data_IF_669035421481
#
_entry.id   IF_669035421481
#
_cell.length_a   1.000
_cell.length_b   1.000
_cell.length_c   1.000
_cell.angle_alpha   90.00
_cell.angle_beta   90.00
_cell.angle_gamma   90.00
#
_symmetry.space_group_name_H-M   'P 1'
#
loop_
_entity.id
_entity.type
_entity.pdbx_description
1 polymer ?
#
# COMPACT_ATOMS: atom_id res chain seq x y z
N UNK A 1 -5.42 17.65 22.83
CA UNK A 1 -5.52 16.42 23.03
C UNK A 1 -5.76 15.34 22.00
N UNK A 2 -4.71 14.54 20.85
CA UNK A 2 -5.06 14.37 20.08
C UNK A 2 -6.41 13.39 20.03
N UNK A 3 -7.29 13.56 19.31
CA UNK A 3 -8.49 12.81 19.29
C UNK A 3 -8.58 10.95 18.85
N UNK A 4 -8.80 10.18 19.99
CA UNK A 4 -8.54 8.95 19.69
C UNK A 4 -9.23 8.11 19.10
N UNK A 5 -10.71 8.61 18.47
CA UNK A 5 -11.06 8.25 16.67
C UNK A 5 -10.33 8.81 15.62
N UNK A 6 -9.57 9.75 15.80
CA UNK A 6 -8.42 9.95 14.40
C UNK A 6 -7.47 9.33 14.56
N UNK A 7 -6.88 8.64 15.71
CA UNK A 7 -5.95 7.79 16.31
C UNK A 7 -6.07 6.31 15.36
N UNK A 8 -7.45 6.25 16.07
CA UNK A 8 -8.44 4.64 15.23
C UNK A 8 -8.14 4.88 13.47
N UNK A 9 -8.53 5.96 12.94
CA UNK A 9 -8.95 6.55 11.53
C UNK A 9 -7.94 6.11 10.37
N UNK A 10 -6.66 6.44 11.28
CA UNK A 10 -5.40 6.73 10.60
C UNK A 10 -4.65 5.33 10.87
N UNK A 11 -4.66 4.71 11.82
CA UNK A 11 -3.73 3.94 12.45
C UNK A 11 -4.14 2.91 12.43
N UNK A 12 -5.42 2.82 12.63
CA UNK A 12 -6.31 1.63 12.12
C UNK A 12 -7.21 1.09 11.39
N UNK A 13 -7.81 2.32 10.59
CA UNK A 13 -8.12 2.40 9.25
C UNK A 13 -7.07 2.98 8.23
N UNK A 14 -6.85 3.96 7.76
CA UNK A 14 -6.34 3.90 6.11
C UNK A 14 -4.73 3.49 6.14
N UNK A 15 -3.86 3.41 7.54
CA UNK A 15 -2.40 2.57 7.10
C UNK A 15 -2.44 1.39 6.91
N UNK A 16 -3.70 0.53 7.36
CA UNK A 16 -3.74 -1.19 7.18
C UNK A 16 -4.45 -0.93 5.66
N UNK A 17 -4.84 0.02 5.03
CA UNK A 17 -5.20 0.07 3.79
C UNK A 17 -4.35 -0.20 3.10
N UNK A 18 -4.28 -0.74 1.79
CA UNK A 18 -3.09 -0.68 0.63
C UNK A 18 -3.55 0.26 -0.65
N UNK A 19 -3.12 0.83 -1.32
CA UNK A 19 -3.60 2.32 -1.65
C UNK A 19 -4.66 1.75 -3.22
N UNK A 20 -4.64 0.66 -3.09
CA UNK A 20 -5.95 0.39 -4.58
C UNK A 20 -7.06 0.50 -3.75
N UNK A 21 -7.41 -0.23 -2.31
CA UNK A 21 -8.43 0.11 -1.38
C UNK A 21 -8.44 1.67 -1.43
N UNK A 22 -7.37 2.40 -0.70
CA UNK A 22 -7.28 3.76 -0.21
C UNK A 22 -8.16 4.66 -1.34
N UNK A 23 -7.37 4.34 -2.47
CA UNK A 23 -7.95 5.56 -3.83
C UNK A 23 -9.66 5.22 -3.54
N UNK A 24 -10.01 3.83 -4.01
CA UNK A 24 -11.79 3.85 -4.08
C UNK A 24 -12.03 4.48 -2.58
N UNK A 25 -11.71 4.10 -2.05
CA UNK A 25 -12.84 4.86 -0.26
C UNK A 25 -12.50 6.48 -0.31
N UNK A 26 -11.15 6.68 -1.08
CA UNK A 26 -10.85 8.49 -1.37
C UNK A 26 -11.97 9.03 -2.39
N UNK A 27 -12.29 8.21 -3.43
CA UNK A 27 -13.08 8.35 -4.62
C UNK A 27 -14.36 8.55 -3.57
N UNK A 28 -14.89 7.52 -2.91
CA UNK A 28 -16.34 7.64 -2.28
C UNK A 28 -16.64 8.33 -1.45
N UNK A 29 -15.45 9.25 -0.42
CA UNK A 29 -15.41 9.82 0.01
C UNK A 29 -15.39 11.45 -0.57
N UNK A 30 -15.07 11.24 -2.00
CA UNK A 30 -15.11 12.86 -2.50
C UNK A 30 -16.42 14.04 -2.77
N UNK A 31 -17.56 13.10 -2.60
CA UNK A 31 -18.42 14.14 -2.22
C UNK A 31 -18.59 14.49 -1.18
N UNK A 32 -18.80 13.21 0.04
CA UNK A 32 -18.62 14.29 1.62
C UNK A 32 -17.86 15.01 1.84
N UNK A 33 -16.26 14.99 1.51
CA UNK A 33 -15.69 15.55 1.63
C UNK A 33 -15.10 17.24 0.98
N UNK A 34 -15.83 17.24 -0.07
CA UNK A 34 -15.50 18.18 -0.92
C UNK A 34 -14.68 18.21 -2.07
N UNK A 35 -13.89 17.21 -2.46
CA UNK A 35 -12.65 17.00 -2.84
C UNK A 35 -12.70 17.06 -4.21
N UNK A 36 -11.90 18.23 -4.77
CA UNK A 36 -11.66 18.28 -6.59
C UNK A 36 -10.83 16.94 -6.84
N UNK A 37 -10.81 16.77 -8.41
CA UNK A 37 -9.80 16.01 -8.80
C UNK A 37 -8.55 16.14 -8.69
N UNK A 38 -8.00 17.05 -8.43
CA UNK A 38 -6.50 18.05 -7.69
C UNK A 38 -6.08 17.27 -6.51
N UNK A 39 -7.58 17.96 -5.10
CA UNK A 39 -7.14 17.37 -4.05
C UNK A 39 -7.63 15.41 -4.09
N UNK A 40 -8.16 14.75 -4.79
CA UNK A 40 -8.16 13.18 -4.76
C UNK A 40 -7.01 13.10 -5.63
N UNK A 41 -5.84 13.31 -5.78
CA UNK A 41 -4.65 13.16 -6.40
C UNK A 41 -3.57 13.46 -5.65
N UNK A 42 -3.92 14.43 -5.04
CA UNK A 42 -2.65 15.01 -3.98
C UNK A 42 -2.90 14.37 -2.40
N UNK A 43 -3.91 14.23 -2.29
CA UNK A 43 -4.36 14.03 -0.82
C UNK A 43 -4.10 12.35 -0.41
N UNK A 44 -3.16 12.31 0.49
CA UNK A 44 -2.81 11.01 1.19
C UNK A 44 -3.74 11.11 2.32
N UNK A 45 -3.26 10.04 3.00
CA UNK A 45 -4.07 9.57 4.79
C UNK A 45 -4.09 10.06 5.44
N UNK A 46 -2.93 11.21 5.87
CA UNK A 46 -3.12 12.14 6.82
C UNK A 46 -4.46 12.78 6.25
N UNK A 47 -4.44 13.90 5.42
CA UNK A 47 -4.45 15.04 4.59
C UNK A 47 -6.27 14.33 4.71
N UNK A 48 -6.66 13.33 4.35
CA UNK A 48 -8.23 12.82 4.18
C UNK A 48 -8.46 12.29 5.59
N UNK A 49 -7.97 11.91 6.81
CA UNK A 49 -7.99 11.51 8.13
C UNK A 49 -8.50 12.80 8.79
N UNK A 50 -7.55 14.11 8.37
CA UNK A 50 -7.53 15.47 9.30
C UNK A 50 -8.98 16.21 8.07
N UNK A 51 -9.35 15.84 7.35
CA UNK A 51 -10.71 16.16 6.12
C UNK A 51 -12.02 15.12 7.04
N UNK A 52 -11.79 14.20 7.45
CA UNK A 52 -12.52 12.99 7.84
C UNK A 52 -13.04 13.40 9.13
N UNK A 53 -12.06 13.99 10.42
CA UNK A 53 -12.32 14.21 11.67
C UNK A 53 -13.24 15.75 11.62
N UNK A 54 -12.80 16.71 10.39
CA UNK A 54 -13.31 18.22 10.90
C UNK A 54 -14.74 18.13 10.15
N UNK A 55 -15.20 16.71 9.49
CA UNK A 55 -16.59 16.57 8.81
C UNK A 55 -17.81 15.62 9.58
N UNK A 56 -16.71 14.67 10.20
CA UNK A 56 -17.46 13.69 10.77
C UNK A 56 -16.79 13.33 12.25
N UNK A 57 -17.39 14.08 13.14
CA UNK A 57 -16.65 14.62 14.26
C UNK A 57 -16.78 13.08 15.08
N UNK A 58 -15.82 12.90 16.54
CA UNK A 58 -15.44 11.98 17.32
C UNK A 58 -15.55 10.66 16.54
N UNK A 59 -16.46 9.66 17.08
CA UNK A 59 -17.17 8.58 16.59
C UNK A 59 -17.39 8.02 15.51
N UNK A 60 -17.86 9.61 15.19
CA UNK A 60 -18.66 8.98 13.02
C UNK A 60 -17.60 9.06 11.92
N UNK A 61 -16.59 9.69 12.12
CA UNK A 61 -15.49 9.47 10.98
C UNK A 61 -14.98 7.60 11.05
N UNK A 62 -15.03 7.18 12.39
CA UNK A 62 -14.70 5.51 11.83
C UNK A 62 -15.69 5.23 11.50
N UNK A 63 -17.11 5.52 11.93
CA UNK A 63 -18.52 4.92 11.68
C UNK A 63 -18.49 5.13 10.33
N UNK A 64 -18.34 6.20 9.66
CA UNK A 64 -18.03 6.58 8.23
C UNK A 64 -17.17 5.62 7.12
N UNK A 65 -15.75 5.02 7.80
CA UNK A 65 -14.98 4.01 7.51
C UNK A 65 -15.46 2.58 7.49
N UNK A 66 -15.76 2.36 8.30
CA UNK A 66 -16.58 1.34 8.71
C UNK A 66 -17.71 0.98 7.44
N UNK A 67 -18.50 1.86 7.46
CA UNK A 67 -19.34 2.00 6.28
C UNK A 67 -19.32 1.95 4.64
N UNK A 68 -18.29 2.48 4.11
CA UNK A 68 -17.75 2.54 3.11
C UNK A 68 -17.00 1.03 2.72
N UNK A 69 -16.00 0.34 4.05
CA UNK A 69 -15.57 -0.54 4.08
C UNK A 69 -16.17 -1.49 3.85
N UNK A 70 -17.72 -1.85 4.53
CA UNK A 70 -18.02 -2.57 5.06
C UNK A 70 -18.47 -4.02 3.59
N UNK A 71 -18.85 -3.76 2.66
CA UNK A 71 -19.32 -4.46 1.35
C UNK A 71 -17.75 -4.43 0.37
N UNK A 72 -16.72 -4.31 0.54
CA UNK A 72 -15.44 -4.72 0.19
C UNK A 72 -14.92 -5.83 0.71
N UNK A 73 -14.93 -7.05 0.19
CA UNK A 73 -14.49 -8.73 0.82
C UNK A 73 -12.90 -8.31 1.17
N UNK A 74 -11.87 -7.84 0.73
CA UNK A 74 -10.67 -7.54 1.35
C UNK A 74 -10.37 -7.19 2.56
N UNK A 75 -11.41 -6.03 2.94
CA UNK A 75 -11.40 -5.03 3.93
C UNK A 75 -12.74 -5.75 5.05
N UNK A 76 -12.81 -6.97 4.79
CA UNK A 76 -14.06 -7.43 6.22
C UNK A 76 -12.97 -7.72 7.48
N UNK A 77 -11.73 -8.05 6.99
CA UNK A 77 -10.68 -7.96 8.67
C UNK A 77 -10.33 -6.69 9.50
N UNK A 78 -10.53 -5.59 8.27
CA UNK A 78 -10.20 -4.43 8.32
C UNK A 78 -11.66 -3.81 9.29
N UNK A 79 -12.51 -3.41 9.02
CA UNK A 79 -14.08 -3.16 9.70
C UNK A 79 -14.18 -4.01 10.79
N UNK A 80 -13.72 -5.51 11.23
CA UNK A 80 -13.93 -5.75 12.14
C UNK A 80 -12.85 -5.44 13.39
N UNK A 81 -11.28 -4.95 12.50
CA UNK A 81 -10.66 -4.23 13.63
C UNK A 81 -10.97 -2.78 14.17
N UNK A 82 -11.37 -2.09 13.18
CA UNK A 82 -12.41 -0.71 13.77
C UNK A 82 -13.39 -0.97 14.61
N UNK A 83 -13.85 -1.75 14.66
CA UNK A 83 -15.35 -2.18 15.29
C UNK A 83 -14.94 -2.48 16.60
N UNK A 84 -13.69 -3.56 16.85
CA UNK A 84 -12.85 -3.36 17.90
C UNK A 84 -12.69 -2.10 18.56
N UNK A 85 -11.54 -1.86 18.11
CA UNK A 85 -10.97 -0.49 17.90
C UNK A 85 -12.01 0.62 18.91
N UNK A 86 -13.22 1.07 18.01
CA UNK A 86 -14.27 1.74 18.59
C UNK A 86 -14.43 1.30 19.84
N UNK A 87 -15.05 0.13 20.09
CA UNK A 87 -15.03 -0.46 21.16
C UNK A 87 -14.59 -0.08 22.49
N UNK A 88 -13.49 -0.29 22.23
CA UNK A 88 -12.49 -0.44 23.47
C UNK A 88 -11.96 1.20 23.73
N UNK A 89 -12.20 2.02 22.86
CA UNK A 89 -12.30 3.69 23.06
C UNK A 89 -13.56 4.37 23.74
N UNK A 90 -14.91 3.47 23.38
CA UNK A 90 -15.92 3.80 24.46
C UNK A 90 -16.10 3.11 25.21
N UNK A 91 -15.59 2.06 25.77
CA UNK A 91 -15.43 1.66 27.37
C UNK A 91 -14.12 2.06 27.84
N UNK A 92 -13.30 3.01 27.09
CA UNK A 92 -11.68 4.15 28.13
C UNK A 92 -12.78 5.05 28.43
N UNK A 93 -13.16 5.42 27.60
CA UNK A 93 -14.22 6.91 27.91
C UNK A 93 -15.15 6.84 28.96
N UNK A 94 -16.35 5.53 28.85
CA UNK A 94 -16.82 5.53 29.74
C UNK A 94 -16.58 5.49 31.32
N UNK A 95 -15.33 4.65 31.08
CA UNK A 95 -14.25 4.43 32.83
C UNK A 95 -13.46 5.53 33.17
N UNK A 96 -13.35 6.59 32.44
CA UNK A 96 -12.92 7.76 32.53
C UNK A 96 -13.80 8.81 33.37
N UNK A 97 -14.80 8.34 32.44
CA UNK A 97 -15.85 9.83 32.52
C UNK A 97 -16.55 9.07 34.32
N UNK A 98 -16.84 7.94 34.86
CA UNK A 98 -16.96 7.27 35.90
C UNK A 98 -16.05 7.17 37.37
N UNK A 99 -14.80 8.08 37.05
CA UNK A 99 -13.24 7.89 37.30
C UNK A 99 -13.41 10.11 37.71
N UNK A 100 -14.02 10.37 36.64
CA UNK A 100 -14.48 11.96 37.17
C UNK A 100 -15.41 11.69 38.05
N UNK A 101 -16.40 11.24 37.86
CA UNK A 101 -17.13 11.65 38.40
C UNK A 101 -17.25 11.51 39.86
N UNK A 102 -16.72 10.13 40.43
CA UNK A 102 -16.29 9.81 41.56
C UNK A 102 -15.24 10.62 42.27
N UNK A 103 -14.24 11.19 41.69
CA UNK A 103 -13.47 12.87 42.36
C UNK A 103 -14.38 14.04 42.72
N UNK A 104 -15.39 14.63 41.74
CA UNK A 104 -16.04 15.31 42.20
C UNK A 104 -16.85 15.32 43.66
N UNK A 105 -17.59 13.83 43.56
CA UNK A 105 -17.75 13.45 44.67
C UNK A 105 -17.29 12.68 45.86
N UNK A 106 -16.19 13.47 46.18
CA UNK A 106 -15.45 13.38 46.84
C UNK A 106 -15.05 14.69 47.65
N UNK A 107 -14.86 15.78 46.66
CA UNK A 107 -14.68 17.12 47.70
C UNK A 107 -16.11 17.67 47.51
N UNK A 108 -16.80 17.29 47.49
CA UNK A 108 -18.22 17.91 48.57
C UNK A 108 -18.74 17.28 49.69
N UNK A 109 -18.00 16.49 50.36
CA UNK A 109 -18.22 16.01 51.81
C UNK A 109 -17.05 16.72 52.60
N UNK A 110 -17.02 18.11 52.30
CA UNK A 110 -16.33 19.24 53.29
C UNK A 110 -17.10 20.28 53.64
N UNK A 111 -18.54 20.41 54.16
CA UNK A 111 -18.17 21.82 54.62
C UNK A 111 -17.38 22.10 56.10
N UNK A 112 -17.53 23.39 56.31
CA UNK A 112 -18.20 24.10 56.96
C UNK A 112 -17.83 25.57 56.48
N UNK A 113 -18.54 26.20 56.53
CA UNK A 113 -18.52 27.86 56.26
C UNK A 113 -18.35 28.75 57.86
N UNK A 114 -17.96 29.95 58.07
CA UNK A 114 -18.76 30.90 58.43
C UNK A 114 -18.77 32.29 57.28
N UNK A 115 -19.92 33.11 57.78
CA UNK A 115 -19.53 34.35 56.80
C UNK A 115 -19.95 35.82 58.23
N UNK A 116 -20.26 36.94 57.66
CA UNK A 116 -19.72 37.81 57.32
C UNK A 116 -19.40 39.41 58.30
N UNK A 117 -18.50 40.19 57.82
CA UNK A 117 -18.82 41.65 58.24
C UNK A 117 -17.96 42.81 57.73
N UNK A 118 -18.79 43.45 57.13
CA UNK A 118 -18.06 44.94 56.76
C UNK A 118 -17.09 46.05 56.33
N UNK A 119 -16.88 46.87 55.45
CA UNK A 119 -16.36 48.35 55.18
C UNK A 119 -14.34 48.30 55.18
N UNK A 120 -13.57 49.27 54.58
CA UNK A 120 -13.93 50.42 54.32
C UNK A 120 -13.45 50.32 52.42
N UNK A 121 -14.01 50.46 51.36
CA UNK A 121 -14.14 52.60 50.98
C UNK A 121 -13.37 53.62 50.85
N UNK A 122 -13.17 53.91 49.63
CA UNK A 122 -12.24 54.62 48.52
C UNK A 122 -12.32 54.58 47.22
N UNK A 123 -12.31 54.70 45.99
CA UNK A 123 -12.98 56.50 45.75
C UNK A 123 -11.47 57.39 45.47
N UNK A 124 -10.51 57.71 44.74
CA UNK A 124 -11.42 58.18 43.28
C UNK A 124 -10.34 58.59 42.10
N UNK A 125 -10.36 59.07 41.12
CA UNK A 125 -10.60 59.65 39.96
C UNK A 125 -10.30 59.24 38.34
N UNK A 126 -11.96 59.19 37.81
CA UNK A 126 -12.30 60.03 36.60
C UNK A 126 -10.40 60.17 35.45
N UNK A 127 -11.15 59.87 34.18
CA UNK A 127 -12.59 59.78 33.13
C UNK A 127 -11.80 59.26 31.95
N UNK A 128 -12.48 59.56 30.60
CA UNK A 128 -14.06 59.90 30.16
C UNK A 128 -14.35 59.16 28.55
N UNK A 129 -15.30 59.26 27.97
CA UNK A 129 -16.44 59.53 27.50
C UNK A 129 -17.32 58.65 27.00
N UNK A 130 -18.53 58.25 27.34
CA UNK A 130 -19.84 57.75 26.62
C UNK A 130 -20.81 58.62 26.00
N UNK A 131 -21.34 58.67 25.00
CA UNK A 131 -22.28 57.60 24.46
C UNK A 131 -22.50 57.66 22.76
N UNK A 132 -23.23 56.79 22.20
CA UNK A 132 -24.63 56.50 21.46
C UNK A 132 -25.05 55.22 21.00
N UNK A 133 -26.50 54.44 21.24
CA UNK A 133 -26.61 52.74 20.66
C UNK A 133 -27.49 53.21 20.01
N UNK A 134 -27.72 52.71 18.57
CA UNK A 134 -28.70 52.05 18.01
C UNK A 134 -29.71 50.70 17.65
N UNK A 135 -30.92 50.03 18.28
CA UNK A 135 -31.34 48.80 18.05
C UNK A 135 -32.59 48.86 17.78
N UNK A 136 -33.30 47.89 16.44
CA UNK A 136 -34.50 47.25 15.65
C UNK A 136 -34.01 45.67 15.67
N UNK A 137 -34.52 45.18 16.19
CA UNK A 137 -36.03 44.56 16.22
C UNK A 137 -37.17 44.78 14.29
N UNK A 138 -37.54 43.96 14.01
CA UNK A 138 -38.01 42.54 14.48
C UNK A 138 -39.04 42.10 13.77
N UNK A 139 -39.16 40.46 13.09
CA UNK A 139 -39.89 39.78 13.14
C UNK A 139 -41.36 40.26 12.20
N UNK A 140 -41.88 39.53 11.07
CA UNK A 140 -43.29 38.76 11.10
C UNK A 140 -42.88 37.98 9.54
N UNK A 141 -43.39 36.53 9.21
CA UNK A 141 -44.71 35.87 9.88
C UNK A 141 -45.85 36.25 8.90
N UNK A 142 -46.15 35.10 8.87
CA UNK A 142 -47.90 34.37 7.74
C UNK A 142 -47.95 34.05 6.29
N UNK A 143 -47.70 32.67 5.82
CA UNK A 143 -48.94 31.72 6.54
C UNK A 143 -50.14 31.29 5.41
N UNK A 144 -50.63 30.36 5.28
CA UNK A 144 -51.78 29.38 4.52
C UNK A 144 -52.29 28.97 3.29
N UNK A 145 -52.04 28.16 2.88
CA UNK A 145 -52.97 27.04 2.06
C UNK A 145 -53.67 28.16 0.54
N UNK A 146 -53.56 26.49 0.00
CA UNK A 146 -54.64 26.02 -0.62
C UNK A 146 -55.02 26.74 -2.36
N UNK A 147 -56.02 25.60 -3.31
CA UNK A 147 -56.22 24.59 -3.58
C UNK A 147 -56.49 24.05 -4.91
N UNK A 148 -56.87 22.64 -4.80
CA UNK A 148 -57.36 21.82 -6.59
C UNK A 148 -56.76 22.30 -7.85
N UNK A 149 -56.98 21.34 -9.03
CA UNK A 149 -57.32 19.81 -9.12
C UNK A 149 -56.41 19.03 -10.22
N UNK A 150 -56.82 18.07 -10.70
CA UNK A 150 -58.05 17.11 -11.77
C UNK A 150 -57.17 15.79 -11.37
N UNK A 151 -57.80 14.91 -12.10
CA UNK A 151 -57.53 14.02 -12.61
C UNK A 151 -59.13 12.60 -13.57
N UNK A 152 -58.87 12.27 -14.33
CA UNK A 152 -58.70 11.18 -14.45
C UNK A 152 -57.54 10.74 -15.87
N UNK A 153 -57.04 9.28 -15.74
CA UNK A 153 -57.29 7.74 -16.34
C UNK A 153 -57.78 7.86 -17.49
N UNK A 154 -57.19 6.46 -18.48
CA UNK A 154 -57.22 5.21 -18.60
C UNK A 154 -56.22 4.11 -19.16
N UNK A 155 -56.14 2.81 -18.49
CA UNK A 155 -56.24 1.79 -19.20
C UNK A 155 -55.41 1.37 -20.27
N UNK A 156 -54.26 0.25 -20.44
CA UNK A 156 -54.52 -0.85 -21.19
C UNK A 156 -53.92 -2.19 -21.55
N UNK A 157 -53.61 -3.12 -21.69
CA UNK A 157 -52.88 -4.50 -21.22
C UNK A 157 -53.55 -5.48 -22.11
N UNK A 158 -53.07 -6.69 -22.41
CA UNK A 158 -52.09 -7.27 -22.82
C UNK A 158 -51.57 -7.13 -24.53
N UNK A 159 -52.03 -8.21 -25.19
CA UNK A 159 -52.13 -9.67 -24.69
C UNK A 159 -51.08 -10.41 -25.17
N UNK A 160 -51.04 -12.14 -24.73
CA UNK A 160 -50.16 -13.00 -25.50
C UNK A 160 -51.46 -14.34 -26.34
N UNK A 161 -50.76 -15.15 -27.24
CA UNK A 161 -51.46 -15.80 -27.06
C UNK A 161 -50.94 -17.15 -26.85
N UNK A 162 -50.56 -18.48 -26.71
CA UNK A 162 -50.40 -19.77 -27.11
C UNK A 162 -50.85 -20.70 -27.55
N UNK A 163 -50.04 -22.27 -27.32
CA UNK A 163 -50.62 -23.29 -28.41
C UNK A 163 -50.47 -23.28 -29.64
N UNK A 164 -49.83 -24.20 -30.39
CA UNK A 164 -49.92 -25.59 -29.48
C UNK A 164 -49.15 -27.16 -30.56
N UNK A 165 -48.35 -28.08 -30.02
CA UNK A 165 -48.58 -29.27 -30.42
C UNK A 165 -47.72 -29.73 -31.71
N UNK A 166 -47.56 -31.14 -31.51
CA UNK A 166 -47.19 -32.02 -32.75
C UNK A 166 -45.55 -32.07 -33.64
N UNK A 167 -44.84 -33.04 -33.82
CA UNK A 167 -44.81 -34.09 -33.79
C UNK A 167 -43.80 -35.17 -34.19
N UNK A 168 -43.10 -36.03 -33.19
CA UNK A 168 -42.12 -37.28 -33.97
C UNK A 168 -40.68 -36.66 -34.07
N UNK A 169 -39.73 -37.81 -34.42
CA UNK A 169 -39.13 -39.40 -33.71
C UNK A 169 -38.06 -39.28 -33.95
N UNK A 170 -37.38 -40.54 -33.58
CA UNK A 170 -36.23 -41.01 -33.94
C UNK A 170 -34.90 -40.61 -34.51
N UNK A 171 -33.59 -40.71 -33.91
CA UNK A 171 -33.47 -41.75 -33.67
C UNK A 171 -32.18 -41.89 -32.66
N UNK A 172 -32.03 -43.11 -31.70
CA UNK A 172 -30.85 -43.98 -31.02
C UNK A 172 -30.67 -45.02 -31.65
N UNK A 173 -29.91 -45.96 -31.53
CA UNK A 173 -28.40 -45.98 -30.28
C UNK A 173 -27.17 -46.71 -31.22
N UNK A 174 -26.00 -47.35 -30.33
CA UNK A 174 -25.82 -47.03 -29.17
C UNK A 174 -24.30 -46.72 -28.82
N UNK A 175 -23.34 -46.96 -28.07
CA UNK A 175 -22.13 -47.16 -27.82
C UNK A 175 -21.40 -48.40 -27.68
N UNK A 176 -20.33 -48.88 -28.40
CA UNK A 176 -19.74 -50.72 -28.06
C UNK A 176 -18.41 -50.21 -26.93
N UNK A 177 -18.23 -51.19 -26.19
CA UNK A 177 -17.65 -51.31 -25.09
C UNK A 177 -16.65 -52.72 -25.21
N UNK A 178 -15.27 -53.20 -24.85
CA UNK A 178 -14.66 -52.52 -23.46
C UNK A 178 -13.42 -52.01 -23.24
N UNK A 179 -12.38 -51.83 -22.88
CA UNK A 179 -11.45 -52.77 -22.21
C UNK A 179 -10.48 -52.40 -20.73
N UNK A 180 -10.25 -52.97 -19.90
CA UNK A 180 -9.73 -52.79 -18.70
C UNK A 180 -8.23 -53.70 -18.77
N UNK A 181 -7.18 -52.71 -17.86
CA UNK A 181 -6.55 -53.75 -16.69
C UNK A 181 -6.18 -53.01 -16.06
N UNK A 182 -6.39 -53.75 -14.38
CA UNK A 182 -5.39 -53.02 -13.18
C UNK A 182 -5.76 -54.05 -11.54
N UNK A 183 -4.55 -54.27 -11.49
CA UNK A 183 -4.66 -54.09 -10.16
C UNK A 183 -4.22 -53.28 -8.98
N UNK A 184 -4.49 -52.59 -8.12
CA UNK A 184 -5.23 -53.08 -6.54
C UNK A 184 -3.89 -53.53 -5.70
N UNK A 185 -3.74 -53.43 -4.84
CA UNK A 185 -4.38 -52.49 -3.86
C UNK A 185 -3.11 -52.48 -2.55
N UNK A 186 -3.29 -50.94 -1.43
CA UNK A 186 -4.58 -51.32 -0.60
C UNK A 186 -4.37 -49.71 0.12
N UNK A 187 -5.91 -49.84 0.99
CA UNK A 187 -6.19 -48.31 1.57
C UNK A 187 -5.14 -48.01 2.87
N UNK A 188 -5.27 -46.74 3.13
CA UNK A 188 -6.19 -46.35 4.49
C UNK A 188 -6.63 -44.86 4.69
N UNK A 189 -7.48 -44.83 5.24
CA UNK A 189 -8.36 -43.03 5.26
C UNK A 189 -8.48 -42.68 6.83
N UNK A 190 -7.95 -41.51 7.21
CA UNK A 190 -8.12 -41.38 8.48
C UNK A 190 -8.19 -39.78 8.08
N UNK A 191 -9.17 -39.10 8.82
CA UNK A 191 -9.03 -37.59 8.13
C UNK A 191 -8.38 -36.75 9.84
N UNK A 192 -7.76 -36.40 10.05
CA UNK A 192 -7.50 -35.47 10.78
C UNK A 192 -7.39 -34.07 10.55
N UNK A 193 -8.05 -33.42 11.25
CA UNK A 193 -7.72 -31.79 10.29
C UNK A 193 -7.19 -30.41 11.70
N UNK A 194 -5.82 -30.55 11.37
CA UNK A 194 -5.13 -29.88 11.51
C UNK A 194 -4.41 -28.49 10.92
N UNK A 195 -4.84 -27.35 11.18
CA UNK A 195 -4.96 -25.76 10.93
C UNK A 195 -3.65 -25.88 9.56
N UNK A 196 -4.53 -25.94 8.83
CA UNK A 196 -3.77 -25.05 7.12
C UNK A 196 -3.34 -23.10 8.29
N UNK A 197 -2.20 -23.64 8.35
CA UNK A 197 -1.51 -22.14 9.12
C UNK A 197 -1.78 -20.60 7.46
N UNK A 198 -2.52 -20.05 7.48
CA UNK A 198 -2.49 -18.97 6.78
C UNK A 198 -1.20 -18.37 6.34
N UNK A 199 -0.28 -19.05 5.21
CA UNK A 199 0.73 -18.25 4.89
C UNK A 199 -0.02 -16.58 4.59
N UNK A 200 1.08 -15.62 4.87
CA UNK A 200 0.67 -14.35 5.07
C UNK A 200 1.12 -13.63 4.10
N UNK A 201 -0.40 -12.78 2.81
CA UNK A 201 -0.44 -12.49 1.61
C UNK A 201 0.45 -11.44 1.30
N UNK A 202 1.78 -12.24 0.26
CA UNK A 202 2.95 -11.78 -0.31
C UNK A 202 2.22 -10.72 -1.31
N UNK A 203 2.17 -9.85 -1.31
CA UNK A 203 1.68 -8.52 -1.85
C UNK A 203 2.13 -9.53 -3.36
N UNK A 204 1.15 -9.50 -4.14
CA UNK A 204 0.62 -9.63 -5.52
C UNK A 204 2.06 -9.42 -6.23
N UNK A 205 2.66 -10.45 -6.64
CA UNK A 205 3.22 -11.10 -7.30
C UNK A 205 2.52 -11.45 -8.26
N UNK A 206 2.37 -11.21 -9.45
CA UNK A 206 1.99 -11.79 -10.85
C UNK A 206 3.08 -12.87 -11.56
N UNK A 207 2.33 -14.13 -11.60
CA UNK A 207 2.96 -15.45 -11.85
C UNK A 207 3.26 -14.94 -13.49
N UNK A 208 3.42 -14.82 -14.28
CA UNK A 208 4.27 -14.68 -15.69
C UNK A 208 4.39 -16.39 -16.57
N UNK A 209 3.37 -16.62 -17.21
CA UNK A 209 3.05 -18.05 -17.51
C UNK A 209 3.52 -18.36 -18.66
N UNK A 210 3.94 -17.05 -19.57
CA UNK A 210 4.19 -17.13 -20.94
C UNK A 210 5.47 -16.99 -21.04
N UNK A 211 7.04 -18.03 -21.51
CA UNK A 211 7.89 -18.41 -21.47
C UNK A 211 8.92 -16.96 -21.91
N UNK A 212 9.79 -16.57 -21.73
CA UNK A 212 10.53 -15.51 -22.44
C UNK A 212 11.93 -15.92 -22.75
N UNK A 213 12.65 -15.93 -24.22
CA UNK A 213 13.65 -16.19 -24.63
C UNK A 213 14.15 -14.59 -24.02
N UNK A 214 15.77 -14.97 -23.66
CA UNK A 214 16.51 -13.72 -23.41
C UNK A 214 17.97 -14.09 -23.67
N UNK A 215 19.08 -13.19 -23.96
CA UNK A 215 19.93 -12.96 -24.04
C UNK A 215 21.05 -12.49 -22.34
N UNK A 216 21.63 -13.18 -21.92
CA UNK A 216 22.63 -12.95 -20.42
C UNK A 216 23.12 -11.63 -20.79
N UNK A 217 23.19 -10.49 -20.25
CA UNK A 217 24.20 -9.54 -20.39
C UNK A 217 25.50 -9.40 -19.45
N UNK A 218 24.74 -9.36 -18.01
CA UNK A 218 25.85 -9.70 -17.06
C UNK A 218 24.78 -10.51 -15.68
N UNK A 219 26.03 -10.92 -14.94
CA UNK A 219 25.57 -11.47 -13.88
C UNK A 219 26.31 -11.43 -12.87
N UNK A 220 26.08 -11.07 -11.07
CA UNK A 220 27.01 -11.03 -10.11
C UNK A 220 27.33 -12.59 -10.02
N UNK A 221 27.87 -12.46 -8.99
CA UNK A 221 28.31 -14.12 -7.94
C UNK A 221 27.34 -13.71 -6.89
N UNK A 222 26.86 -14.74 -6.47
CA UNK A 222 26.27 -15.28 -5.61
C UNK A 222 26.68 -14.32 -4.21
N UNK A 223 25.80 -14.26 -3.42
CA UNK A 223 25.47 -13.28 -1.39
C UNK A 223 24.69 -13.74 -1.32
N UNK A 224 24.67 -13.61 0.26
CA UNK A 224 24.27 -14.33 1.09
C UNK A 224 22.91 -13.34 1.33
N UNK A 225 21.60 -13.26 1.28
CA UNK A 225 20.79 -12.21 2.00
C UNK A 225 19.55 -12.86 3.16
N UNK A 226 18.76 -12.27 3.95
CA UNK A 226 17.73 -12.47 4.80
C UNK A 226 16.45 -12.34 4.12
N UNK A 227 15.46 -13.93 3.84
CA UNK A 227 14.61 -14.21 3.30
C UNK A 227 13.55 -13.93 4.57
N UNK A 228 12.62 -13.42 4.55
CA UNK A 228 11.36 -13.45 5.80
C UNK A 228 10.74 -14.85 6.23
N UNK A 229 10.99 -15.86 4.68
CA UNK A 229 10.20 -17.05 4.65
C UNK A 229 11.23 -18.37 5.38
N UNK A 230 12.60 -18.30 4.53
CA UNK A 230 13.94 -18.99 5.16
C UNK A 230 15.01 -18.40 5.90
N UNK A 231 14.92 -17.13 6.22
CA UNK A 231 15.78 -16.71 6.74
C UNK A 231 17.43 -16.80 6.05
N UNK A 232 18.63 -17.20 6.24
CA UNK A 232 19.86 -16.43 6.09
C UNK A 232 19.73 -18.09 4.49
N UNK A 233 19.52 -17.12 3.31
CA UNK A 233 19.80 -17.76 2.23
C UNK A 233 20.74 -17.09 0.70
N UNK A 234 21.13 -16.91 -0.13
CA UNK A 234 21.57 -16.85 -0.90
C UNK A 234 20.93 -16.55 -2.27
N UNK A 235 21.46 -15.67 -3.04
CA UNK A 235 20.40 -15.53 -4.43
C UNK A 235 21.67 -14.58 -5.54
N UNK A 236 21.73 -14.25 -6.61
CA UNK A 236 22.45 -13.52 -7.44
C UNK A 236 21.52 -12.47 -8.12
N UNK A 237 22.43 -11.25 -8.62
CA UNK A 237 21.45 -10.24 -9.54
C UNK A 237 21.94 -10.77 -10.90
N UNK A 238 20.89 -10.82 -12.10
CA UNK A 238 21.35 -10.61 -13.28
C UNK A 238 20.84 -9.55 -13.74
N UNK A 239 21.25 -9.33 -15.37
CA UNK A 239 20.61 -8.43 -16.04
C UNK A 239 20.28 -8.89 -17.90
N UNK A 240 19.67 -9.18 -18.06
CA UNK A 240 19.25 -10.30 -19.25
C UNK A 240 18.65 -9.51 -20.78
N UNK A 241 18.05 -9.63 -21.55
CA UNK A 241 17.55 -8.92 -22.83
C UNK A 241 16.90 -9.80 -23.66
N UNK A 242 15.86 -8.97 -23.95
CA UNK A 242 15.18 -9.94 -25.02
C UNK A 242 15.20 -9.29 -26.41
N UNK A 243 14.20 -9.70 -27.66
CA UNK A 243 14.27 -8.49 -28.95
C UNK A 243 13.63 -7.44 -28.75
N UNK A 244 13.23 -7.04 -27.49
CA UNK A 244 12.58 -6.21 -27.54
C UNK A 244 12.80 -5.51 -26.20
N UNK A 245 12.95 -5.81 -25.01
CA UNK A 245 13.48 -5.09 -23.80
C UNK A 245 14.31 -5.60 -23.42
N UNK A 246 15.10 -4.95 -21.79
CA UNK A 246 15.64 -5.94 -21.32
C UNK A 246 15.17 -5.76 -19.66
N UNK A 247 15.63 -6.92 -18.85
CA UNK A 247 14.80 -7.11 -17.28
C UNK A 247 15.83 -7.19 -16.50
N UNK A 248 16.05 -6.28 -15.24
CA UNK A 248 16.45 -6.35 -14.03
C UNK A 248 16.12 -8.18 -13.65
N UNK A 249 17.14 -9.27 -13.09
CA UNK A 249 16.20 -10.03 -12.44
C UNK A 249 17.26 -10.31 -11.11
N UNK A 250 16.37 -10.72 -10.02
CA UNK A 250 16.91 -11.82 -9.27
C UNK A 250 16.57 -13.04 -9.17
N UNK A 251 17.49 -13.54 -9.09
CA UNK A 251 17.66 -15.30 -8.98
C UNK A 251 17.52 -15.99 -8.04
N UNK A 252 17.04 -16.48 -7.09
CA UNK A 252 17.19 -16.70 -5.96
C UNK A 252 17.82 -18.63 -6.07
N UNK A 253 17.32 -19.73 -6.64
CA UNK A 253 18.56 -20.65 -6.90
C UNK A 253 19.51 -20.35 -7.56
N UNK A 254 20.78 -20.41 -6.44
CA UNK A 254 21.97 -20.57 -7.16
C UNK A 254 22.58 -21.62 -8.14
N UNK A 255 21.47 -22.83 -8.19
CA UNK A 255 21.90 -24.14 -9.21
C UNK A 255 22.00 -23.67 -10.37
N UNK A 256 21.22 -22.52 -11.06
CA UNK A 256 21.08 -22.33 -12.46
C UNK A 256 23.02 -21.15 -12.65
N UNK A 257 23.11 -20.98 -11.48
CA UNK A 257 24.01 -19.77 -12.37
C UNK A 257 25.16 -20.45 -13.14
N UNK A 258 25.35 -21.19 -13.71
CA UNK A 258 25.72 -21.54 -14.90
C UNK A 258 25.37 -21.79 -16.41
N UNK A 259 23.89 -21.36 -16.34
CA UNK A 259 22.83 -20.83 -17.07
C UNK A 259 23.15 -19.53 -17.04
N UNK A 260 23.26 -18.40 -16.31
CA UNK A 260 23.34 -17.09 -16.01
C UNK A 260 25.39 -16.37 -16.65
N UNK A 261 25.45 -17.25 -17.66
CA UNK A 261 26.73 -16.69 -18.49
C UNK A 261 26.59 -15.88 -19.45
N UNK A 262 27.69 -14.67 -19.33
CA UNK A 262 27.60 -13.45 -20.30
C UNK A 262 27.02 -14.11 -21.64
N UNK A 263 26.21 -13.38 -22.51
CA UNK A 263 26.27 -14.06 -24.27
C UNK A 263 25.63 -15.15 -24.12
N UNK A 264 25.51 -16.22 -23.15
CA UNK A 264 24.31 -17.38 -23.25
C UNK A 264 22.53 -16.89 -23.91
N UNK A 265 22.18 -17.38 -24.40
CA UNK A 265 20.52 -17.19 -24.66
C UNK A 265 19.90 -18.67 -23.88
N UNK A 266 18.92 -18.30 -23.09
CA UNK A 266 18.29 -18.81 -22.27
C UNK A 266 16.57 -18.50 -22.22
N UNK A 267 15.84 -19.67 -22.18
CA UNK A 267 14.12 -19.46 -21.94
C UNK A 267 13.86 -19.50 -20.40
N UNK A 268 13.25 -18.93 -19.76
CA UNK A 268 12.77 -18.57 -18.68
C UNK A 268 11.25 -18.65 -18.44
N UNK A 269 10.62 -19.75 -17.84
CA UNK A 269 8.84 -20.10 -17.14
C UNK A 269 8.66 -19.53 -15.93
N UNK A 270 7.68 -19.18 -15.82
CA UNK A 270 6.88 -19.47 -14.87
C UNK A 270 7.92 -18.34 -14.05
N UNK A 271 8.05 -17.37 -13.96
CA UNK A 271 8.62 -16.06 -13.32
C UNK A 271 8.24 -15.44 -12.80
N UNK A 272 8.10 -14.41 -11.55
CA UNK A 272 6.90 -13.55 -11.12
C UNK A 272 7.69 -12.50 -11.37
N UNK A 273 6.96 -11.22 -11.45
CA UNK A 273 7.56 -9.70 -11.40
C UNK A 273 6.78 -8.80 -9.92
N UNK A 274 8.06 -8.59 -9.84
CA UNK A 274 7.71 -7.59 -8.79
C UNK A 274 8.62 -6.30 -8.59
N UNK A 275 7.94 -5.32 -9.06
CA UNK A 275 8.39 -3.97 -9.22
C UNK A 275 8.96 -3.50 -10.58
N UNK A 276 8.85 -3.77 -11.67
CA UNK A 276 9.76 -3.82 -12.36
C UNK A 276 10.99 -4.60 -12.55
N UNK A 277 10.95 -5.40 -11.78
CA UNK A 277 12.42 -6.61 -11.91
C UNK A 277 11.93 -7.98 -11.61
N UNK A 278 12.14 -9.15 -12.07
CA UNK A 278 11.86 -10.24 -12.63
C UNK A 278 12.81 -11.09 -11.35
N UNK A 279 11.91 -12.02 -10.87
CA UNK A 279 12.19 -12.90 -9.85
C UNK A 279 11.99 -14.28 -10.21
N UNK A 280 12.79 -14.94 -10.69
CA UNK A 280 12.98 -16.65 -10.68
C UNK A 280 13.24 -17.46 -9.38
N UNK A 281 12.26 -18.12 -9.08
CA UNK A 281 12.21 -18.71 -7.65
C UNK A 281 12.44 -20.43 -8.07
N UNK A 282 12.40 -21.02 -7.30
CA UNK A 282 12.19 -22.49 -7.00
C UNK A 282 11.66 -23.12 -8.21
N UNK A 283 10.00 -22.15 -8.01
CA UNK A 283 9.18 -23.18 -9.15
C UNK A 283 9.25 -22.55 -10.94
N UNK A 284 10.36 -21.75 -10.75
CA UNK A 284 10.83 -21.35 -12.09
C UNK A 284 11.75 -22.00 -12.85
N UNK A 285 11.52 -22.49 -14.14
CA UNK A 285 12.07 -23.52 -14.81
C UNK A 285 13.28 -22.25 -15.72
N UNK A 286 14.25 -22.49 -16.41
CA UNK A 286 15.20 -22.43 -17.14
C UNK A 286 16.19 -23.01 -18.01
N UNK A 287 15.95 -23.00 -19.05
CA UNK A 287 16.12 -23.76 -20.18
C UNK A 287 17.52 -23.01 -21.01
N UNK A 288 18.60 -23.66 -21.68
CA UNK A 288 19.70 -23.00 -22.41
C UNK A 288 18.73 -22.87 -24.08
N UNK A 289 19.25 -22.25 -24.60
CA UNK A 289 18.37 -22.08 -25.84
C UNK A 289 18.68 -22.14 -27.10
N UNK A 290 19.67 -22.92 -27.85
CA UNK A 290 20.56 -23.48 -28.93
C UNK A 290 20.35 -22.71 -30.57
N UNK A 291 19.05 -21.85 -30.36
CA UNK A 291 19.15 -21.34 -31.85
C UNK A 291 19.49 -19.65 -31.78
N UNK A 292 20.00 -19.30 -32.98
CA UNK A 292 20.53 -18.08 -33.00
C UNK A 292 19.59 -16.80 -32.72
N UNK A 293 19.95 -16.37 -31.68
CA UNK A 293 18.92 -15.37 -30.90
C UNK A 293 19.77 -13.67 -30.57
N UNK A 294 19.87 -12.75 -31.75
CA UNK A 294 19.99 -11.33 -31.63
C UNK A 294 19.50 -11.13 -30.74
N UNK A 295 20.20 -9.56 -29.67
CA UNK A 295 19.59 -8.89 -29.81
C UNK A 295 20.07 -7.61 -29.86
N UNK A 296 18.94 -6.27 -30.24
CA UNK A 296 18.96 -5.34 -31.01
C UNK A 296 19.98 -4.22 -30.33
N UNK A 297 21.64 -3.40 -30.66
CA UNK A 297 22.26 -2.92 -29.93
C UNK A 297 21.78 -2.35 -28.64
N UNK A 298 20.81 -1.38 -29.47
CA UNK A 298 19.88 -0.29 -28.91
C UNK A 298 19.72 -0.77 -27.15
N UNK A 299 18.96 -1.99 -27.26
CA UNK A 299 18.65 -2.85 -25.70
C UNK A 299 19.70 -2.90 -24.98
N UNK A 300 20.86 -3.51 -25.53
CA UNK A 300 22.15 -3.65 -24.50
C UNK A 300 22.34 -2.04 -24.34
N UNK A 301 22.65 -1.26 -24.82
CA UNK A 301 23.16 0.06 -24.94
C UNK A 301 22.48 0.33 -23.39
N UNK A 302 20.74 0.55 -23.46
CA UNK A 302 19.93 0.84 -22.59
C UNK A 302 20.36 0.29 -21.34
N UNK A 303 20.34 -1.34 -21.21
CA UNK A 303 20.51 -2.01 -20.19
C UNK A 303 21.84 -2.29 -19.58
N UNK A 304 22.65 -1.23 -20.19
CA UNK A 304 24.32 -0.88 -19.69
C UNK A 304 24.24 0.73 -18.76
N UNK A 305 23.00 1.68 -19.02
CA UNK A 305 23.34 2.79 -19.01
C UNK A 305 22.69 3.14 -17.34
N UNK A 306 23.52 4.32 -16.56
CA UNK A 306 23.49 4.44 -15.62
C UNK A 306 22.00 5.03 -15.51
N UNK A 307 20.85 5.59 -15.28
CA UNK A 307 20.44 6.25 -14.52
C UNK A 307 20.60 7.69 -14.14
N UNK A 308 20.00 9.14 -14.80
CA UNK A 308 20.34 10.28 -14.56
C UNK A 308 19.79 10.38 -12.89
N UNK A 309 20.64 10.82 -11.87
CA UNK A 309 20.16 11.33 -10.71
C UNK A 309 18.68 12.31 -10.91
N UNK A 310 18.93 13.30 -11.82
CA UNK A 310 18.00 14.30 -12.31
C UNK A 310 16.61 13.27 -12.56
N UNK A 311 16.74 12.14 -13.27
CA UNK A 311 16.03 11.45 -13.71
C UNK A 311 14.94 10.63 -12.37
N UNK A 312 16.00 9.90 -11.51
CA UNK A 312 15.61 9.60 -10.16
C UNK A 312 14.61 10.28 -9.24
N UNK A 313 14.88 11.73 -9.09
CA UNK A 313 14.06 12.55 -8.58
C UNK A 313 13.05 13.27 -9.13
N UNK A 314 12.53 12.44 -10.44
CA UNK A 314 10.91 12.63 -11.22
C UNK A 314 10.49 11.20 -11.63
N UNK A 315 10.98 9.95 -10.47
CA UNK A 315 10.70 8.78 -9.95
C UNK A 315 9.44 8.50 -9.21
N UNK A 316 8.38 7.57 -9.25
CA UNK A 316 7.70 7.22 -8.28
C UNK A 316 8.51 6.85 -6.95
N UNK A 317 8.32 7.37 -5.88
CA UNK A 317 8.19 6.49 -4.67
C UNK A 317 7.93 4.96 -4.33
N UNK A 318 9.15 3.94 -4.27
CA UNK A 318 8.98 2.78 -4.60
C UNK A 318 9.55 2.07 -5.61
N UNK A 319 9.70 2.47 -6.74
CA UNK A 319 11.07 2.46 -7.93
C UNK A 319 12.29 1.26 -7.40
N UNK A 320 12.78 0.91 -8.34
CA UNK A 320 14.01 -0.42 -7.51
C UNK A 320 15.06 0.19 -8.70
N UNK A 321 16.32 0.72 -8.08
CA UNK A 321 17.52 1.33 -8.77
C UNK A 321 18.52 0.50 -9.23
N UNK A 322 19.08 0.52 -10.18
CA UNK A 322 20.17 -0.59 -10.70
C UNK A 322 21.14 0.64 -11.13
N UNK A 323 22.51 0.73 -11.29
CA UNK A 323 23.21 1.50 -11.95
C UNK A 323 25.02 1.54 -11.20
N UNK A 324 25.62 2.28 -11.83
CA UNK A 324 26.62 2.43 -11.28
C UNK A 324 27.29 4.64 -11.36
N UNK A 325 27.57 4.70 -9.81
CA UNK A 325 27.38 6.27 -9.52
C UNK A 325 29.16 6.63 -8.92
N UNK A 326 29.15 7.54 -8.82
CA UNK A 326 30.77 8.06 -8.33
C UNK A 326 30.10 8.38 -6.94
N UNK A 327 31.06 8.21 -5.36
CA UNK A 327 30.95 8.47 -4.05
C UNK A 327 31.56 9.46 -4.18
N UNK A 328 30.62 11.07 -3.87
CA UNK A 328 31.21 12.38 -3.53
C UNK A 328 31.30 12.04 -2.06
N UNK A 329 30.66 11.82 -1.23
CA UNK A 329 30.66 11.85 0.24
C UNK A 329 30.32 10.83 1.05
N UNK A 330 30.96 10.23 1.92
CA UNK A 330 30.97 8.97 3.02
C UNK A 330 30.27 9.93 4.82
N UNK A 331 29.45 9.47 4.88
CA UNK A 331 28.72 9.79 6.52
C UNK A 331 28.51 8.93 6.82
N UNK A 332 28.94 8.11 7.95
CA UNK A 332 29.27 6.64 9.00
C UNK A 332 28.19 7.33 9.87
N UNK A 333 27.29 6.79 10.67
CA UNK A 333 25.90 6.91 12.00
C UNK A 333 25.71 5.36 12.43
N UNK A 334 25.60 6.40 13.86
CA UNK A 334 25.22 4.90 15.09
C UNK A 334 24.62 3.24 14.38
N UNK A 335 24.06 3.75 13.17
CA UNK A 335 23.31 2.44 12.74
C UNK A 335 23.39 2.05 11.28
N UNK A 336 23.76 3.13 10.23
CA UNK A 336 24.07 3.42 8.92
C UNK A 336 24.98 4.13 8.47
N UNK A 337 24.89 3.66 7.05
CA UNK A 337 25.69 4.95 6.60
C UNK A 337 25.38 5.99 5.13
N UNK A 338 25.49 6.78 4.80
CA UNK A 338 24.99 7.66 3.82
C UNK A 338 26.13 7.86 3.10
N UNK A 339 25.98 7.22 1.54
CA UNK A 339 26.46 7.38 0.68
C UNK A 339 25.82 8.70 -0.28
N UNK A 340 26.48 9.58 -0.57
CA UNK A 340 25.99 10.67 -0.97
C UNK A 340 26.48 10.71 -2.71
N UNK A 341 25.86 10.22 -3.45
CA UNK A 341 26.34 9.35 -5.16
C UNK A 341 26.11 10.84 -5.71
N UNK A 342 26.92 10.98 -6.57
CA UNK A 342 26.68 12.13 -7.71
C UNK A 342 26.81 11.72 -9.35
N UNK A 343 26.15 12.38 -9.87
CA UNK A 343 26.73 12.93 -11.20
C UNK A 343 26.73 13.89 -12.13
N UNK A 344 26.68 14.31 -13.32
CA UNK A 344 26.79 15.22 -13.88
C UNK A 344 25.21 16.41 -13.92
N UNK A 345 24.30 15.27 -13.44
CA UNK A 345 23.26 15.96 -13.17
C UNK A 345 22.54 16.61 -11.56
N UNK A 346 23.25 15.78 -10.66
CA UNK A 346 22.89 16.17 -9.05
C UNK A 346 23.43 15.03 -7.86
N UNK A 347 23.11 15.66 -7.35
CA UNK A 347 23.59 14.33 -5.76
C UNK A 347 21.99 14.00 -5.37
N UNK A 348 22.64 12.48 -4.94
CA UNK A 348 21.19 11.30 -4.00
C UNK A 348 21.89 11.03 -2.41
N UNK A 349 21.34 11.23 -1.65
CA UNK A 349 21.75 9.90 -0.47
C UNK A 349 21.06 8.42 -0.45
N UNK A 350 22.17 7.73 -0.61
CA UNK A 350 21.84 6.37 -0.34
C UNK A 350 22.05 5.68 0.77
N UNK A 351 21.24 4.89 1.61
CA UNK A 351 21.30 4.90 3.26
C UNK A 351 21.44 3.07 3.27
N UNK A 352 22.79 2.82 3.27
CA UNK A 352 23.13 2.02 3.26
C UNK A 352 23.35 0.74 4.98
N UNK A 353 22.51 0.00 5.26
CA UNK A 353 22.55 -0.29 6.42
C UNK A 353 22.82 -2.03 6.37
N UNK A 354 22.71 -2.32 7.70
CA UNK A 354 23.33 -4.31 7.77
C UNK A 354 24.80 -4.28 7.13
N UNK A 355 24.87 -5.45 6.52
CA UNK A 355 26.09 -5.25 5.50
C UNK A 355 26.58 -4.17 4.58
N UNK A 356 25.50 -3.31 4.38
CA UNK A 356 25.76 -1.99 3.66
C UNK A 356 26.29 -1.15 4.75
N UNK A 357 26.18 -0.54 5.83
CA UNK A 357 26.57 -0.04 6.49
C UNK A 357 28.26 -0.21 6.71
N UNK A 358 28.95 0.80 6.59
CA UNK A 358 30.55 1.52 6.34
C UNK A 358 31.44 0.47 5.35
N UNK A 359 30.70 0.19 4.79
CA UNK A 359 32.01 -0.58 3.50
C UNK A 359 33.15 0.26 2.98
N UNK A 360 34.11 -0.30 2.89
CA UNK A 360 35.28 0.09 2.67
C UNK A 360 34.69 0.98 1.07
N UNK A 361 35.01 1.78 1.09
CA UNK A 361 35.41 2.96 -0.06
C UNK A 361 35.24 4.87 0.35
N UNK A 362 35.93 5.43 -1.11
CA UNK A 362 36.32 6.40 -0.87
C UNK A 362 35.81 7.23 -1.55
N UNK A 363 36.45 8.79 -1.40
CA UNK A 363 35.21 9.92 -2.57
C UNK A 363 36.15 9.62 -3.97
N UNK A 364 35.34 9.60 -4.87
CA UNK A 364 35.87 9.05 -6.15
C UNK A 364 35.42 7.72 -6.60
N UNK A 365 35.23 6.73 -6.10
CA UNK A 365 34.84 5.50 -6.13
C UNK A 365 33.51 5.15 -7.11
N UNK A 366 33.40 4.32 -7.26
CA UNK A 366 32.44 3.81 -8.42
C UNK A 366 31.39 2.51 -7.84
N UNK A 367 30.60 3.12 -7.15
CA UNK A 367 29.29 2.10 -6.20
C UNK A 367 28.65 1.70 -7.68
N UNK A 368 28.67 0.36 -7.66
CA UNK A 368 27.24 -0.22 -8.73
C UNK A 368 26.55 -0.79 -7.54
N UNK A 369 25.54 -0.10 -7.80
CA UNK A 369 24.18 -0.66 -6.79
C UNK A 369 23.23 -1.18 -7.50
N UNK A 370 22.50 -2.14 -6.68
CA UNK A 370 21.73 -3.43 -7.59
C UNK A 370 20.42 -3.37 -6.37
N UNK A 371 19.28 -3.59 -7.01
CA UNK A 371 18.19 -3.44 -6.31
C UNK A 371 18.35 -2.63 -4.98
N UNK A 372 18.29 -1.27 -5.59
CA UNK A 372 18.47 0.01 -3.91
C UNK A 372 16.68 0.44 -4.05
N UNK A 373 15.69 0.50 -3.15
CA UNK A 373 14.63 1.08 -3.61
C UNK A 373 14.66 3.24 -3.33
N UNK A 374 14.00 3.60 -4.15
CA UNK A 374 13.72 4.74 -3.90
C UNK A 374 13.09 5.23 -3.26
N UNK A 375 12.86 5.72 -2.16
CA UNK A 375 11.90 6.39 -1.03
C UNK A 375 11.88 8.30 -0.66
N UNK A 376 11.27 8.24 -0.31
CA UNK A 376 10.99 9.69 0.41
C UNK A 376 10.97 9.59 1.79
N UNK A 377 12.11 9.79 2.21
CA UNK A 377 12.40 10.23 3.74
C UNK A 377 12.75 11.63 4.54
N UNK A 378 12.48 11.98 5.78
CA UNK A 378 12.08 13.17 5.71
C UNK A 378 12.28 14.25 4.99
N UNK A 379 11.24 14.58 3.81
CA UNK A 379 10.97 15.19 2.73
C UNK A 379 12.20 15.25 1.88
N UNK A 380 13.35 14.58 1.97
CA UNK A 380 14.30 14.33 1.00
C UNK A 380 13.99 13.05 -0.01
N UNK A 381 14.05 13.09 -1.01
CA UNK A 381 14.11 11.36 -2.05
C UNK A 381 15.71 10.72 -1.52
N UNK A 382 15.54 9.77 -1.18
CA UNK A 382 16.88 8.46 -0.83
C UNK A 382 16.50 7.45 -2.20
N UNK A 383 17.88 6.67 -1.73
CA UNK A 383 17.78 5.61 -2.11
C UNK A 383 18.62 4.49 -0.98
N UNK A 384 17.61 3.51 -1.02
CA UNK A 384 17.63 2.58 0.50
C UNK A 384 17.93 1.06 0.46
N UNK A 385 18.65 0.55 0.75
CA UNK A 385 18.18 -0.71 0.51
C UNK A 385 17.36 -1.53 1.52
N UNK A 386 17.31 -2.97 0.85
CA UNK A 386 16.21 -3.71 0.87
C UNK A 386 16.83 -5.20 1.25
N UNK A 387 16.61 -6.32 1.49
CA UNK A 387 17.50 -7.57 1.83
C UNK A 387 17.82 -8.07 0.73
N UNK A 388 17.28 -7.45 -0.61
CA UNK A 388 18.16 -8.17 -1.81
C UNK A 388 18.88 -6.98 -2.28
N UNK A 389 19.45 -5.99 -1.87
CA UNK A 389 20.22 -5.31 -2.09
C UNK A 389 21.44 -5.26 -2.13
N UNK A 390 22.11 -4.85 -2.96
CA UNK A 390 23.66 -5.48 -3.38
C UNK A 390 24.45 -3.94 -3.62
N UNK A 391 25.87 -3.96 -2.93
CA UNK A 391 26.83 -3.10 -3.62
C UNK A 391 27.74 -3.70 -3.80
N UNK A 392 28.48 -3.70 -5.57
CA UNK A 392 29.89 -3.72 -5.77
C UNK A 392 30.51 -2.22 -5.87
N UNK A 393 31.58 -2.02 -4.61
CA UNK A 393 32.47 -1.12 -5.23
C UNK A 393 33.74 -1.55 -6.21
N UNK A 394 33.80 -0.64 -7.23
CA UNK A 394 34.98 -0.41 -8.26
C UNK A 394 36.15 0.73 -7.89
N UNK A 395 37.30 0.64 -8.11
CA UNK A 395 37.57 2.28 -8.00
C UNK A 395 37.72 3.27 -9.19
N UNK A 396 37.99 4.48 -8.74
CA UNK A 396 37.48 5.26 -9.91
C UNK A 396 38.21 5.10 -11.40
#
# INVERSE_FOLDING_TARGET
>A
MANEYKKILLLKGFELMDEYHFIIIKSLLAYDLGLTTKMQEEYNRIKISDLMEKKFQGVACVDKLIELAKDMPPLKNLVNNLRKEKSKVARKMKAQGVVLMKKINQEEVGLVAPAPTARNTLTSEVGERIPVAQKRKTLNKGKTEAKRNKVPQEQSEPPRPSGASTSAAMNHPPLPQTSSSTPSNTSFTQNQQTQAQCQVDTRRNVPQKDPVTVMVLKATAPFKYESPEHGKSTMFHATVASKTQYFHVKVFDISLKEKFIRKKVITISDYSECKGVMEIKEASSVSDFDQNFEVPNRIIEIANKTPKISQLYKQASGTMVYGLFMLQKKSIHKKNTIYEIKDNTGSMDVVGNGKWHNIKCEKGDKLRLFCFQLRTVNRKLKLVCGSHSFIKVGTG
#
